data_IF_079902270099
#
_entry.id   IF_079902270099
#
_cell.length_a   1.000
_cell.length_b   1.000
_cell.length_c   1.000
_cell.angle_alpha   90.00
_cell.angle_beta   90.00
_cell.angle_gamma   90.00
#
_symmetry.space_group_name_H-M   'P 1'
#
loop_
_entity.id
_entity.type
_entity.pdbx_description
1 polymer ?
#
# COMPACT_ATOMS: atom_id res chain seq x y z
N UNK A 1 -74.52 6.52 10.65
CA UNK A 1 -74.24 6.46 9.60
C UNK A 1 -73.05 7.19 8.45
N UNK A 2 -72.74 7.09 7.46
CA UNK A 2 -71.50 7.38 6.47
C UNK A 2 -70.39 8.43 7.30
N UNK A 3 -68.92 7.82 7.79
CA UNK A 3 -67.70 7.83 6.97
C UNK A 3 -67.36 9.22 6.93
N UNK A 4 -65.98 10.34 6.51
CA UNK A 4 -65.12 10.39 6.22
C UNK A 4 -64.09 10.79 6.72
N UNK A 5 -63.12 9.22 6.75
CA UNK A 5 -61.85 9.69 6.78
C UNK A 5 -60.66 10.15 5.60
N UNK A 6 -60.34 11.28 6.44
CA UNK A 6 -59.47 12.06 5.45
C UNK A 6 -57.98 11.88 5.89
N UNK A 7 -57.26 10.86 5.75
CA UNK A 7 -55.91 11.07 4.97
C UNK A 7 -54.86 11.78 5.90
N UNK A 8 -54.65 10.78 7.18
CA UNK A 8 -53.18 11.32 7.33
C UNK A 8 -52.18 10.62 6.72
N UNK A 9 -51.53 11.28 6.28
CA UNK A 9 -50.17 10.62 4.79
C UNK A 9 -49.52 10.21 6.06
N UNK A 10 -49.34 8.95 6.15
CA UNK A 10 -48.31 8.36 7.22
C UNK A 10 -47.29 8.53 6.13
N UNK A 11 -46.36 9.77 6.53
CA UNK A 11 -44.88 10.03 5.61
C UNK A 11 -43.98 8.75 6.46
N UNK A 12 -43.86 7.94 5.96
CA UNK A 12 -43.15 6.11 5.63
C UNK A 12 -41.56 7.08 5.21
N UNK A 13 -41.00 7.58 5.71
CA UNK A 13 -39.75 7.35 5.17
C UNK A 13 -38.75 6.29 5.22
N UNK A 14 -39.06 5.32 4.58
CA UNK A 14 -38.68 4.51 4.04
C UNK A 14 -37.26 4.96 4.00
N UNK A 15 -36.22 5.06 4.96
CA UNK A 15 -34.48 4.44 4.81
C UNK A 15 -34.06 3.44 3.65
N UNK A 16 -34.13 3.65 2.49
CA UNK A 16 -33.51 3.08 1.40
C UNK A 16 -32.10 2.56 2.22
N UNK A 17 -32.10 1.50 3.14
CA UNK A 17 -30.56 1.13 3.61
C UNK A 17 -30.26 0.43 1.50
N UNK A 18 -30.00 1.22 0.83
CA UNK A 18 -29.23 0.75 -0.66
C UNK A 18 -28.29 0.10 0.43
N UNK A 19 -28.38 -1.39 0.94
CA UNK A 19 -26.93 -1.99 0.83
C UNK A 19 -26.61 -2.39 -0.23
N UNK A 20 -25.46 -1.33 -0.97
CA UNK A 20 -24.21 -1.68 -2.06
C UNK A 20 -23.65 -2.96 -1.25
N UNK A 21 -24.12 -3.59 -1.73
CA UNK A 21 -23.13 -5.00 -1.81
C UNK A 21 -22.51 -4.82 -3.12
N UNK A 22 -21.31 -4.17 -2.69
CA UNK A 22 -20.50 -4.58 -3.78
C UNK A 22 -20.12 -5.41 -4.28
N UNK A 23 -20.78 -6.22 -5.37
CA UNK A 23 -19.95 -7.77 -6.33
C UNK A 23 -18.71 -7.20 -6.05
N UNK A 24 -18.26 -7.35 -4.68
CA UNK A 24 -16.53 -7.87 -5.31
C UNK A 24 -16.86 -9.26 -5.55
N UNK A 25 -16.27 -9.23 -6.90
CA UNK A 25 -16.19 -11.02 -7.47
C UNK A 25 -14.99 -11.32 -7.58
N UNK A 26 -15.01 -12.37 -5.96
CA UNK A 26 -13.76 -13.31 -5.76
C UNK A 26 -13.20 -14.09 -6.70
N UNK A 27 -12.21 -13.54 -7.09
CA UNK A 27 -11.74 -14.17 -8.08
C UNK A 27 -10.98 -15.22 -7.15
N UNK A 28 -10.96 -16.52 -7.58
CA UNK A 28 -10.07 -17.47 -6.49
C UNK A 28 -8.69 -17.71 -7.05
N UNK A 29 -7.71 -16.95 -5.93
CA UNK A 29 -6.90 -16.65 -5.72
C UNK A 29 -6.07 -16.98 -5.05
N UNK A 30 -4.64 -18.20 -5.59
CA UNK A 30 -4.04 -19.19 -4.75
C UNK A 30 -2.94 -18.38 -3.53
N UNK A 31 -3.04 -18.75 -2.54
CA UNK A 31 -2.48 -18.41 -1.62
C UNK A 31 -0.47 -19.00 -0.83
N UNK A 32 -0.01 -18.38 -0.76
CA UNK A 32 0.96 -18.78 -0.09
C UNK A 32 1.59 -18.24 1.02
N UNK A 33 1.83 -19.13 2.09
CA UNK A 33 2.20 -18.65 3.58
C UNK A 33 3.83 -18.85 3.34
N UNK A 34 3.98 -17.12 4.06
CA UNK A 34 5.61 -17.21 4.60
C UNK A 34 5.45 -16.79 6.20
N UNK A 35 6.12 -17.06 6.67
CA UNK A 35 6.43 -16.92 8.37
C UNK A 35 4.95 -16.89 9.06
N UNK A 36 4.16 -16.06 9.54
CA UNK A 36 3.18 -15.68 10.33
C UNK A 36 2.07 -14.86 9.17
N UNK A 37 2.53 -14.75 7.75
CA UNK A 37 1.52 -14.29 6.58
C UNK A 37 1.58 -15.17 5.67
N UNK A 38 0.12 -15.07 5.28
CA UNK A 38 -0.60 -15.87 3.93
C UNK A 38 0.06 -14.36 2.70
N UNK A 39 0.75 -14.53 1.55
CA UNK A 39 0.79 -13.71 0.19
C UNK A 39 0.29 -14.24 -0.84
N UNK A 40 -0.13 -13.28 -1.68
CA UNK A 40 -0.35 -13.25 -3.41
C UNK A 40 -0.25 -12.25 -4.14
N UNK A 41 0.39 -12.61 -5.27
CA UNK A 41 0.59 -11.59 -6.06
C UNK A 41 -0.75 -11.73 -7.51
N UNK A 42 -1.40 -10.27 -7.10
CA UNK A 42 -2.29 -10.41 -8.25
C UNK A 42 -2.13 -8.79 -9.19
N UNK A 43 -3.13 -9.00 -10.26
CA UNK A 43 -2.99 -7.38 -10.78
C UNK A 43 -3.28 -6.35 -9.40
N UNK A 44 -2.51 -4.75 -10.00
CA UNK A 44 -2.55 -4.47 -9.00
C UNK A 44 -4.06 -3.42 -8.44
N UNK A 45 -4.97 -3.57 -9.99
CA UNK A 45 -6.48 -3.03 -9.75
C UNK A 45 -6.85 -4.26 -8.56
N UNK A 46 -6.80 -5.64 -8.76
CA UNK A 46 -7.57 -6.95 -7.92
C UNK A 46 -6.66 -6.62 -6.30
N UNK A 47 -5.61 -5.63 -6.18
CA UNK A 47 -4.90 -6.01 -4.62
C UNK A 47 -5.55 -4.90 -4.16
N UNK A 48 -5.96 -3.19 -4.72
CA UNK A 48 -6.39 -1.98 -3.88
C UNK A 48 -7.74 -2.46 -3.55
N UNK A 49 -8.59 -3.13 -5.13
CA UNK A 49 -10.44 -3.89 -4.31
C UNK A 49 -10.31 -4.70 -3.11
N UNK A 50 -9.36 -5.48 -3.38
CA UNK A 50 -9.36 -6.34 -1.86
C UNK A 50 -9.16 -5.75 -0.67
N UNK A 51 -8.86 -4.38 -0.91
CA UNK A 51 -8.27 -3.75 0.73
C UNK A 51 -9.64 -3.31 1.40
N UNK A 52 -10.00 -3.59 2.78
CA UNK A 52 -10.79 -3.35 3.69
C UNK A 52 -10.94 -1.91 4.26
N UNK A 53 -9.84 -1.08 3.91
CA UNK A 53 -9.50 0.22 4.17
C UNK A 53 -9.77 1.40 3.25
N UNK A 54 -9.59 2.43 3.28
CA UNK A 54 -9.59 3.47 2.59
C UNK A 54 -8.01 3.56 2.25
N UNK A 55 -7.35 4.05 1.63
CA UNK A 55 -5.91 4.40 1.62
C UNK A 55 -6.00 5.13 0.51
N UNK A 56 -4.81 6.35 0.21
CA UNK A 56 -4.41 6.91 -0.96
C UNK A 56 -2.95 5.91 -1.86
N UNK A 57 -3.20 6.47 -3.03
CA UNK A 57 -2.17 5.73 -3.86
C UNK A 57 -1.69 6.87 -4.31
N UNK A 58 -0.01 6.72 -4.51
CA UNK A 58 1.17 7.73 -5.09
C UNK A 58 0.16 8.34 -5.87
N UNK A 59 0.57 9.46 -6.32
CA UNK A 59 0.50 10.99 -7.34
C UNK A 59 1.51 11.05 -7.98
N UNK A 60 2.57 10.75 -7.80
CA UNK A 60 3.65 10.42 -7.92
C UNK A 60 4.78 10.16 -8.54
N UNK A 61 5.25 9.21 -9.16
CA UNK A 61 6.23 8.39 -8.92
C UNK A 61 7.88 8.39 -9.34
N UNK A 62 8.84 8.24 -9.30
CA UNK A 62 9.72 8.79 -9.50
C UNK A 62 10.83 8.48 -10.88
N UNK A 63 9.61 8.00 -11.78
CA UNK A 63 10.15 7.12 -12.80
C UNK A 63 9.17 6.99 -14.01
N UNK A 64 8.62 7.08 -14.71
CA UNK A 64 7.49 6.21 -15.87
C UNK A 64 7.27 4.94 -15.37
N UNK A 65 5.81 4.62 -15.32
CA UNK A 65 5.68 3.14 -15.04
C UNK A 65 5.37 2.35 -15.84
N UNK A 66 5.89 1.38 -16.35
CA UNK A 66 5.40 0.00 -17.19
C UNK A 66 4.61 -1.07 -16.55
N UNK A 67 4.83 -1.08 -15.57
CA UNK A 67 4.42 -2.49 -14.57
C UNK A 67 3.79 -2.31 -13.53
N UNK A 68 3.13 -2.31 -12.80
CA UNK A 68 2.39 -2.10 -11.77
C UNK A 68 1.88 -3.94 -11.30
N UNK A 69 2.39 -3.93 -9.89
CA UNK A 69 2.55 -5.67 -9.35
C UNK A 69 1.84 -5.29 -8.02
N UNK A 70 0.57 -6.20 -7.97
CA UNK A 70 0.18 -6.17 -6.48
C UNK A 70 0.30 -7.00 -5.72
N UNK A 71 0.69 -6.91 -4.32
CA UNK A 71 0.42 -8.13 -3.57
C UNK A 71 -0.20 -8.15 -2.13
N UNK A 72 -1.33 -9.10 -1.74
CA UNK A 72 -1.98 -9.00 -0.73
C UNK A 72 -1.81 -9.81 0.19
N UNK A 73 -1.30 -9.27 1.40
CA UNK A 73 -0.77 -9.58 2.71
C UNK A 73 -1.93 -10.06 3.30
N UNK A 74 -2.53 -11.41 4.24
CA UNK A 74 -3.42 -11.74 5.34
C UNK A 74 -2.51 -12.73 6.60
N UNK A 75 -2.40 -12.35 8.11
CA UNK A 75 -2.20 -12.41 9.08
C UNK A 75 -2.39 -13.74 8.87
N UNK A 76 -1.74 -14.83 9.43
CA UNK A 76 -1.88 -16.53 9.91
C UNK A 76 -2.94 -16.50 10.90
N UNK A 77 -2.51 -15.55 12.05
CA UNK A 77 -3.14 -15.01 13.34
C UNK A 77 -3.80 -14.74 13.27
N UNK A 78 -4.38 -13.46 12.39
CA UNK A 78 -5.61 -12.82 12.51
C UNK A 78 -5.99 -12.63 11.26
N UNK A 79 -7.19 -12.56 10.64
CA UNK A 79 -7.53 -12.72 9.62
C UNK A 79 -8.23 -11.02 8.83
N UNK A 80 -8.41 -10.68 10.75
CA UNK A 80 -8.44 -9.02 10.28
C UNK A 80 -7.62 -7.99 10.31
N UNK A 81 -6.30 -8.26 10.48
CA UNK A 81 -4.69 -8.14 9.95
C UNK A 81 -4.46 -8.52 7.78
N UNK A 82 -5.28 -7.16 7.66
CA UNK A 82 -4.82 -7.48 6.36
C UNK A 82 -3.21 -6.14 6.05
N UNK A 83 -3.11 -6.28 4.55
CA UNK A 83 -2.32 -5.04 3.75
C UNK A 83 -2.16 -5.27 2.23
N UNK A 84 -1.46 -4.44 1.86
CA UNK A 84 -1.62 -4.40 0.14
C UNK A 84 -0.22 -4.06 0.07
N UNK A 85 1.35 -4.49 -0.70
CA UNK A 85 2.30 -4.03 -1.80
C UNK A 85 1.32 -3.47 -2.74
N UNK A 86 1.96 -2.54 -2.98
CA UNK A 86 1.86 -1.88 -5.08
C UNK A 86 3.43 -2.38 -5.30
N UNK A 87 3.66 -2.74 -5.98
CA UNK A 87 5.62 -2.67 -6.72
C UNK A 87 4.85 -1.49 -8.05
N UNK A 88 5.87 -0.44 -8.69
CA UNK A 88 5.96 0.47 -9.40
C UNK A 88 7.05 0.10 -10.20
N UNK A 89 7.31 -0.36 -11.43
CA UNK A 89 8.37 -0.76 -11.90
C UNK A 89 8.40 0.14 -13.19
N UNK A 90 9.97 0.68 -13.33
CA UNK A 90 10.25 1.63 -14.86
C UNK A 90 9.96 0.72 -15.98
N UNK A 91 8.96 1.81 -16.80
CA UNK A 91 8.99 1.50 -18.50
C UNK A 91 10.05 0.86 -18.87
N UNK A 92 10.20 -0.04 -19.76
CA UNK A 92 11.51 -0.64 -20.77
C UNK A 92 12.77 -1.53 -19.65
N UNK A 93 12.16 -1.69 -18.61
CA UNK A 93 12.77 -2.93 -17.91
C UNK A 93 12.72 -4.35 -18.02
N UNK A 94 13.62 -5.35 -18.12
CA UNK A 94 13.30 -6.15 -18.52
C UNK A 94 12.79 -6.88 -17.45
N UNK A 95 11.59 -6.66 -17.24
CA UNK A 95 10.87 -8.00 -15.87
C UNK A 95 10.36 -9.07 -16.65
N UNK A 96 10.90 -10.49 -15.73
CA UNK A 96 10.28 -11.79 -16.48
C UNK A 96 8.85 -11.56 -15.28
N UNK A 97 7.80 -11.01 -16.40
CA UNK A 97 6.24 -11.60 -15.85
C UNK A 97 6.29 -12.56 -15.32
N UNK A 98 6.86 -13.59 -15.79
CA UNK A 98 6.29 -15.26 -15.51
C UNK A 98 6.85 -15.71 -14.15
N UNK A 99 7.31 -15.07 -13.35
CA UNK A 99 8.49 -14.92 -12.62
C UNK A 99 7.35 -15.07 -11.40
N UNK A 100 6.70 -16.21 -10.49
CA UNK A 100 5.98 -16.27 -9.67
C UNK A 100 6.66 -15.90 -8.27
N UNK A 101 6.81 -14.96 -7.85
CA UNK A 101 7.29 -14.63 -6.04
C UNK A 101 7.91 -13.16 -6.45
N UNK A 102 8.62 -12.48 -5.45
CA UNK A 102 8.89 -11.07 -5.39
C UNK A 102 10.06 -10.72 -6.04
N UNK A 103 9.91 -9.78 -6.82
CA UNK A 103 11.17 -9.32 -7.96
C UNK A 103 12.51 -8.77 -6.58
N UNK A 104 13.36 -9.81 -6.52
CA UNK A 104 14.61 -9.40 -5.63
C UNK A 104 15.54 -9.25 -6.53
N UNK A 105 15.75 -8.66 -7.11
CA UNK A 105 16.87 -8.15 -8.32
C UNK A 105 17.23 -7.05 -8.50
N UNK A 106 18.33 -6.93 -9.31
CA UNK A 106 19.32 -5.35 -9.19
C UNK A 106 18.73 -3.92 -10.09
N UNK A 107 17.01 -4.01 -10.12
CA UNK A 107 16.11 -3.50 -10.61
C UNK A 107 15.93 -2.47 -9.60
N UNK A 108 15.35 -0.85 -10.52
CA UNK A 108 15.20 -0.12 -9.92
C UNK A 108 13.37 -0.23 -9.76
N UNK A 109 12.87 0.30 -8.47
CA UNK A 109 11.49 -0.35 -8.12
C UNK A 109 10.87 0.99 -7.19
N UNK A 110 9.44 1.01 -7.19
CA UNK A 110 9.20 1.78 -5.65
C UNK A 110 7.99 0.84 -5.24
N UNK A 111 7.93 0.17 -3.76
CA UNK A 111 7.08 -0.42 -3.08
C UNK A 111 6.22 0.71 -2.18
N UNK A 112 5.31 0.45 -2.19
CA UNK A 112 4.14 0.99 -1.76
C UNK A 112 3.19 0.13 -0.76
N UNK A 113 3.78 0.07 0.60
CA UNK A 113 2.69 -0.99 1.23
C UNK A 113 2.36 -0.41 2.37
N UNK A 114 0.58 -0.81 2.59
CA UNK A 114 -0.20 -0.16 3.85
C UNK A 114 -1.00 -1.67 4.41
N UNK A 115 -0.52 -1.87 5.61
CA UNK A 115 -1.09 -2.63 6.51
C UNK A 115 -2.73 -2.08 7.68
N UNK A 116 -3.44 -2.98 7.98
CA UNK A 116 -4.22 -2.04 9.10
C UNK A 116 -3.36 -2.81 10.40
N UNK A 117 -2.55 -3.38 10.42
CA UNK A 117 -1.81 -3.41 11.69
C UNK A 117 0.14 -3.01 11.49
N UNK A 118 0.51 -3.26 12.74
CA UNK A 118 1.90 -3.19 13.18
C UNK A 118 2.97 -4.08 12.26
N UNK A 119 3.12 -3.83 11.27
CA UNK A 119 3.70 -4.79 10.17
C UNK A 119 5.22 -5.23 10.90
N UNK A 120 5.65 -3.66 10.65
CA UNK A 120 7.19 -3.92 11.05
C UNK A 120 7.67 -2.34 12.00
N UNK A 121 6.94 -1.90 12.23
CA UNK A 121 7.42 -0.34 13.01
C UNK A 121 7.72 -0.62 14.22
N UNK A 122 7.67 -1.75 15.00
CA UNK A 122 7.96 -2.26 16.02
C UNK A 122 9.28 -2.38 16.47
N UNK A 123 9.69 -3.42 14.91
CA UNK A 123 11.39 -3.67 14.41
C UNK A 123 12.05 -2.37 14.63
N UNK A 124 11.98 -1.68 13.53
CA UNK A 124 12.28 -0.26 12.62
C UNK A 124 12.54 0.64 13.89
N UNK A 125 11.35 0.77 15.08
CA UNK A 125 11.72 1.79 16.15
C UNK A 125 12.76 1.63 17.09
N UNK A 126 13.51 0.05 16.92
CA UNK A 126 14.56 -0.47 17.61
C UNK A 126 15.86 -0.72 16.66
N UNK A 127 15.91 -0.20 15.62
CA UNK A 127 16.98 -0.50 14.37
C UNK A 127 17.70 1.01 14.90
N UNK A 128 18.88 1.05 15.03
CA UNK A 128 19.58 1.93 14.43
C UNK A 128 19.92 2.67 13.38
N UNK A 129 19.64 1.87 12.42
CA UNK A 129 19.68 2.03 10.82
C UNK A 129 18.59 3.11 10.64
N UNK A 130 17.33 3.20 11.46
CA UNK A 130 16.56 3.91 10.92
C UNK A 130 16.80 5.43 11.98
N UNK A 131 16.45 6.83 11.11
CA UNK A 131 16.17 7.86 11.76
C UNK A 131 14.99 8.05 11.91
N UNK A 132 14.60 9.02 12.70
CA UNK A 132 13.39 9.69 13.12
C UNK A 132 13.29 10.67 12.26
N UNK A 133 12.74 11.39 11.47
CA UNK A 133 12.78 12.90 10.76
C UNK A 133 11.33 13.23 11.17
N UNK A 134 10.80 14.77 10.73
CA UNK A 134 9.59 15.28 10.98
C UNK A 134 9.35 15.99 9.40
N UNK A 135 8.60 15.06 8.94
CA UNK A 135 7.98 15.75 7.39
C UNK A 135 6.78 16.37 7.40
N UNK A 136 6.16 17.43 7.37
CA UNK A 136 5.26 18.24 6.97
C UNK A 136 4.24 18.07 8.38
N UNK A 137 5.15 18.16 9.74
CA UNK A 137 4.40 18.06 10.84
C UNK A 137 4.15 16.13 11.76
N UNK A 138 4.62 15.63 10.78
CA UNK A 138 4.15 14.15 11.03
C UNK A 138 5.61 13.18 11.04
N UNK A 139 5.44 12.39 12.04
CA UNK A 139 6.96 11.94 12.25
C UNK A 139 7.07 10.92 11.28
N UNK A 140 7.86 10.26 10.78
CA UNK A 140 8.40 8.96 10.27
C UNK A 140 9.75 8.49 10.42
N UNK A 141 9.94 7.52 9.88
CA UNK A 141 11.39 6.41 10.15
C UNK A 141 11.52 6.44 8.56
N UNK A 142 13.05 6.56 8.80
CA UNK A 142 13.98 7.04 7.54
C UNK A 142 14.90 6.29 7.33
N UNK A 143 15.27 5.27 6.17
CA UNK A 143 16.60 4.57 6.59
C UNK A 143 17.36 4.66 4.87
N UNK A 144 18.73 4.77 4.83
CA UNK A 144 19.11 4.78 3.36
C UNK A 144 20.07 3.44 3.51
N UNK A 145 20.15 2.49 2.67
CA UNK A 145 20.86 1.29 2.42
C UNK A 145 21.66 1.62 1.46
N UNK A 146 23.35 1.45 1.60
CA UNK A 146 24.69 1.82 0.61
C UNK A 146 24.96 0.39 -0.41
N UNK A 147 24.73 -0.67 0.13
CA UNK A 147 25.12 -1.43 0.00
C UNK A 147 24.35 -1.82 -1.29
N UNK A 148 22.91 -2.26 -0.93
CA UNK A 148 21.66 -1.88 -2.34
C UNK A 148 21.31 -1.38 -1.65
N UNK A 149 21.74 0.26 -3.02
CA UNK A 149 21.19 1.78 -3.23
C UNK A 149 19.65 1.58 -2.79
N UNK A 150 19.18 2.15 -1.66
CA UNK A 150 17.66 1.78 -1.49
C UNK A 150 17.45 2.80 -0.03
N UNK A 151 16.42 3.53 -0.35
CA UNK A 151 15.67 4.39 0.62
C UNK A 151 14.81 4.10 1.22
N UNK A 152 13.72 3.44 2.42
CA UNK A 152 12.68 3.32 3.11
C UNK A 152 12.52 4.77 3.62
N UNK A 153 11.27 4.67 3.79
CA UNK A 153 10.07 5.88 5.06
C UNK A 153 8.92 4.42 5.15
N UNK A 154 8.96 4.53 6.84
CA UNK A 154 7.59 3.99 7.49
C UNK A 154 7.06 5.14 8.34
N UNK A 155 5.77 5.06 8.22
CA UNK A 155 4.92 5.90 9.27
C UNK A 155 3.90 5.37 9.24
N UNK A 156 3.23 5.54 10.52
CA UNK A 156 1.84 5.31 11.11
C UNK A 156 0.36 6.51 11.41
N UNK A 157 -0.80 6.13 10.31
CA UNK A 157 -2.32 6.94 10.21
C UNK A 157 -3.16 5.90 10.75
N UNK A 158 -3.86 6.71 11.48
CA UNK A 158 -5.21 6.62 11.51
C UNK A 158 -4.99 4.70 11.78
N UNK A 159 -4.08 4.37 12.71
CA UNK A 159 -3.78 2.81 12.82
C UNK A 159 -3.52 1.87 11.80
N UNK A 160 -3.10 2.46 10.66
CA UNK A 160 -2.17 1.93 9.62
C UNK A 160 -1.28 2.25 9.53
N UNK A 161 -0.33 1.13 9.32
CA UNK A 161 1.49 1.02 8.93
C UNK A 161 1.37 1.20 7.65
N UNK A 162 2.10 2.67 7.05
CA UNK A 162 2.40 2.54 5.68
C UNK A 162 4.19 2.53 5.47
N UNK A 163 4.46 2.29 4.46
CA UNK A 163 5.69 1.38 4.24
C UNK A 163 5.98 2.13 2.83
N UNK A 164 7.29 3.04 2.23
CA UNK A 164 7.77 3.21 0.99
C UNK A 164 9.20 2.91 1.57
N UNK A 165 9.49 2.15 0.23
CA UNK A 165 10.45 1.57 -0.51
C UNK A 165 11.30 2.12 -1.83
N UNK A 166 12.21 2.56 -1.91
CA UNK A 166 12.41 2.97 -3.46
C UNK A 166 14.05 2.23 -3.49
N UNK A 167 14.10 1.37 -4.67
CA UNK A 167 15.19 0.91 -4.86
C UNK A 167 16.07 1.48 -6.30
N UNK A 168 17.17 1.72 -6.24
CA UNK A 168 17.64 1.49 -7.48
C UNK A 168 19.08 0.48 -7.55
N UNK A 169 19.47 0.07 -8.78
CA UNK A 169 20.61 -0.66 -9.51
C UNK A 169 21.59 0.05 -8.98
N UNK A 170 22.76 -0.93 -8.25
CA UNK A 170 23.79 -0.26 -8.52
C UNK A 170 25.07 -0.28 -9.25
N UNK A 171 25.76 0.93 -9.82
CA UNK A 171 26.31 1.62 -10.62
C UNK A 171 27.23 2.81 -10.60
N UNK A 172 27.84 3.32 -11.89
CA UNK A 172 28.26 4.33 -11.09
C UNK A 172 27.67 5.59 -11.63
N UNK A 173 26.57 5.43 -11.97
CA UNK A 173 25.58 6.61 -11.69
C UNK A 173 24.52 6.67 -10.67
N UNK A 174 24.76 5.63 -9.66
CA UNK A 174 24.15 5.36 -8.69
C UNK A 174 23.81 6.85 -7.87
N UNK A 175 22.57 7.58 -7.82
CA UNK A 175 22.10 8.57 -7.30
C UNK A 175 22.78 9.11 -5.76
N UNK A 176 22.82 10.10 -5.48
CA UNK A 176 23.32 10.59 -3.87
C UNK A 176 22.07 10.31 -3.17
N UNK A 177 22.31 9.62 -1.88
CA UNK A 177 21.98 9.76 -1.04
C UNK A 177 20.07 10.93 -0.92
N UNK A 178 20.99 12.13 -0.72
CA UNK A 178 20.01 13.24 -0.75
C UNK A 178 19.27 12.85 -1.56
N UNK A 179 19.61 13.06 -3.32
CA UNK A 179 18.57 12.86 -4.46
C UNK A 179 17.37 11.86 -4.27
N UNK A 180 17.91 10.28 -3.61
CA UNK A 180 17.03 9.40 -3.23
C UNK A 180 16.05 9.63 -1.84
N UNK A 181 16.81 10.32 -0.97
CA UNK A 181 16.02 11.16 0.37
C UNK A 181 14.36 11.91 -0.62
N UNK A 182 15.40 13.11 -1.19
CA UNK A 182 14.12 13.79 -1.97
C UNK A 182 13.22 13.45 -2.59
N UNK A 183 13.97 11.82 -3.48
CA UNK A 183 12.45 11.35 -4.19
C UNK A 183 11.17 11.20 -3.61
N UNK A 184 11.98 9.85 -2.37
CA UNK A 184 11.07 9.27 -1.93
C UNK A 184 10.03 10.27 -0.87
N UNK A 185 10.61 11.22 -0.86
CA UNK A 185 9.72 12.36 0.40
C UNK A 185 8.96 13.41 -0.13
N UNK A 186 9.08 13.05 -2.07
CA UNK A 186 8.18 13.89 -2.91
C UNK A 186 6.93 12.77 -3.10
N UNK A 187 7.40 11.55 -2.94
CA UNK A 187 6.31 10.25 -2.72
C UNK A 187 5.66 10.29 -1.70
N UNK A 188 5.88 10.57 -0.81
CA UNK A 188 5.54 10.25 0.83
C UNK A 188 4.69 11.73 0.91
N UNK A 189 4.74 12.86 0.27
CA UNK A 189 4.15 13.97 0.54
C UNK A 189 2.57 14.40 -0.63
N UNK A 190 3.20 13.13 -1.61
CA UNK A 190 1.34 12.91 -2.12
C UNK A 190 0.87 12.15 -1.43
N UNK A 191 0.71 10.89 -0.71
CA UNK A 191 -0.03 10.03 0.11
C UNK A 191 -0.24 10.54 1.51
N UNK A 192 0.14 12.16 1.81
CA UNK A 192 -0.02 12.74 3.04
C UNK A 192 -0.38 14.19 3.23
N UNK A 193 -1.10 14.82 2.15
CA UNK A 193 -1.75 15.94 1.45
C UNK A 193 -2.79 15.90 1.35
#
# INVERSE_FOLDING_TARGET
MILHLKSLLVFTIIFSAACSQSNKISIPVERKEHGFINYETVEAEVAIQEMPFDFQLPESIPFQVGVEEGTIFESINDPFHKGVTLRYIPKGSDVDLERKGPIIGPQEFLEYRITNFEFNLGHIKKNEQFEKVVVQGREVYYSYSKELPSVVITWTEEGKEYFLLYVKPKGENSPKESTMKNRILSVYKTLVD
#
